data_IF_588696504970
#
_entry.id   IF_588696504970
#
_cell.length_a   1.000
_cell.length_b   1.000
_cell.length_c   1.000
_cell.angle_alpha   90.00
_cell.angle_beta   90.00
_cell.angle_gamma   90.00
#
_symmetry.space_group_name_H-M   'P 1'
#
loop_
_entity.id
_entity.type
_entity.pdbx_description
1 polymer ?
#
# COMPACT_ATOMS: atom_id res chain seq x y z
N UNK A 1 4.76 -8.79 -2.64
CA UNK A 1 3.51 -9.67 -3.12
C UNK A 1 3.42 -9.63 -4.68
N UNK A 2 4.31 -9.20 -5.52
CA UNK A 2 4.27 -9.74 -6.88
C UNK A 2 4.83 -10.92 -7.06
N UNK A 3 6.14 -11.27 -6.64
CA UNK A 3 7.04 -11.98 -6.39
C UNK A 3 6.60 -13.38 -5.92
N UNK A 4 5.88 -13.41 -4.98
CA UNK A 4 5.63 -14.53 -3.96
C UNK A 4 4.42 -15.24 -4.90
N UNK A 5 3.53 -14.82 -5.87
CA UNK A 5 2.42 -15.06 -6.14
C UNK A 5 3.32 -15.61 -7.97
N UNK A 6 4.22 -14.94 -8.21
CA UNK A 6 4.85 -15.46 -9.59
C UNK A 6 5.76 -16.48 -9.04
N UNK A 7 6.37 -17.24 -8.17
CA UNK A 7 6.90 -18.04 -7.62
C UNK A 7 5.55 -19.66 -6.79
N UNK A 8 4.83 -19.05 -6.29
CA UNK A 8 3.37 -19.79 -5.61
C UNK A 8 2.38 -20.12 -5.95
N UNK A 9 2.03 -19.35 -7.07
CA UNK A 9 0.44 -19.28 -7.49
C UNK A 9 0.11 -19.36 -9.14
N UNK A 10 1.41 -18.40 -9.23
CA UNK A 10 1.33 -18.03 -11.06
C UNK A 10 1.61 -19.90 -11.61
N UNK A 11 0.76 -19.86 -12.86
CA UNK A 11 1.29 -20.79 -14.07
C UNK A 11 2.43 -20.96 -14.23
N UNK A 12 2.75 -22.14 -14.86
CA UNK A 12 4.80 -22.86 -14.91
C UNK A 12 5.16 -21.89 -15.79
N UNK A 13 4.07 -21.56 -16.83
CA UNK A 13 4.44 -21.11 -18.50
C UNK A 13 4.60 -19.51 -18.16
N UNK A 14 4.21 -18.87 -17.23
CA UNK A 14 4.45 -17.54 -16.78
C UNK A 14 6.01 -17.28 -16.03
N UNK A 15 6.91 -17.47 -16.64
CA UNK A 15 8.24 -16.81 -16.47
C UNK A 15 8.80 -15.33 -15.99
N UNK A 16 7.90 -14.39 -16.37
CA UNK A 16 8.71 -13.28 -16.09
C UNK A 16 7.50 -12.22 -15.98
N UNK A 17 7.04 -11.10 -14.99
CA UNK A 17 6.34 -10.40 -14.49
C UNK A 17 7.03 -9.06 -14.89
N UNK A 18 6.50 -8.27 -16.20
CA UNK A 18 7.01 -7.15 -15.90
C UNK A 18 6.22 -5.81 -15.39
N UNK A 19 6.65 -4.44 -14.88
CA UNK A 19 6.26 -3.51 -14.38
C UNK A 19 6.55 -2.38 -14.73
N UNK A 20 5.77 -1.80 -15.39
CA UNK A 20 5.71 -0.47 -15.69
C UNK A 20 5.86 0.82 -15.10
N UNK A 21 6.40 1.76 -14.73
CA UNK A 21 5.62 3.05 -14.17
C UNK A 21 5.09 3.98 -15.23
N UNK A 22 4.38 4.43 -15.32
CA UNK A 22 4.17 5.53 -16.33
C UNK A 22 4.86 7.06 -16.37
N UNK A 23 5.31 7.10 -17.61
CA UNK A 23 5.83 8.91 -18.02
C UNK A 23 5.19 9.72 -17.11
N UNK A 24 5.53 10.60 -16.24
CA UNK A 24 5.14 12.00 -15.52
C UNK A 24 4.21 12.44 -16.96
N UNK A 25 2.89 12.48 -16.04
CA UNK A 25 2.54 13.99 -16.86
C UNK A 25 1.27 12.97 -18.42
N UNK A 26 1.68 11.72 -18.66
CA UNK A 26 1.23 11.08 -19.49
C UNK A 26 0.47 10.00 -18.66
N UNK A 27 -0.62 9.97 -18.16
CA UNK A 27 -1.45 9.31 -17.13
C UNK A 27 -2.45 8.68 -18.07
N UNK A 28 -1.75 7.87 -19.25
CA UNK A 28 -2.60 6.68 -20.54
C UNK A 28 -3.23 5.40 -19.92
N UNK A 29 -3.16 5.11 -18.21
CA UNK A 29 -3.42 4.15 -17.75
C UNK A 29 -5.23 4.17 -17.58
N UNK A 30 -5.55 2.77 -18.18
CA UNK A 30 -7.20 2.57 -18.50
C UNK A 30 -7.74 2.67 -17.18
N UNK A 31 -7.17 2.87 -15.93
CA UNK A 31 -7.92 2.98 -14.24
C UNK A 31 -7.94 4.42 -14.52
N UNK A 32 -7.02 5.39 -14.87
CA UNK A 32 -7.54 6.86 -14.85
C UNK A 32 -8.45 7.25 -15.65
N UNK A 33 -9.17 6.60 -16.76
CA UNK A 33 -10.00 6.70 -17.42
C UNK A 33 -11.10 6.53 -16.46
N UNK A 34 -11.49 5.28 -15.75
CA UNK A 34 -12.30 5.24 -15.05
C UNK A 34 -12.68 6.06 -13.93
N UNK A 35 -11.23 6.57 -13.17
CA UNK A 35 -11.55 7.02 -12.10
C UNK A 35 -12.16 8.81 -12.88
N UNK A 36 -11.93 9.02 -13.99
CA UNK A 36 -12.39 10.44 -15.11
C UNK A 36 -13.92 10.07 -15.13
N UNK A 37 -14.62 9.18 -15.44
CA UNK A 37 -16.04 8.89 -15.38
C UNK A 37 -16.34 9.39 -14.11
N UNK A 38 -15.76 8.03 -13.07
CA UNK A 38 -16.68 8.56 -11.67
C UNK A 38 -16.25 9.69 -11.26
N UNK A 39 -15.28 11.17 -11.15
CA UNK A 39 -15.03 12.03 -11.31
C UNK A 39 -16.44 13.08 -12.07
N UNK A 40 -16.57 12.66 -13.12
CA UNK A 40 -17.23 13.23 -13.81
C UNK A 40 -18.80 13.06 -13.42
N UNK A 41 -19.59 12.11 -13.10
CA UNK A 41 -20.60 11.49 -12.50
C UNK A 41 -20.98 12.04 -11.23
N UNK A 42 -20.08 12.21 -10.21
CA UNK A 42 -19.93 13.08 -8.87
C UNK A 42 -20.10 14.38 -9.05
N UNK A 43 -19.71 15.00 -10.24
CA UNK A 43 -19.78 16.30 -10.47
C UNK A 43 -21.01 16.70 -11.33
N UNK A 44 -21.60 15.76 -11.60
CA UNK A 44 -22.69 16.30 -11.78
C UNK A 44 -24.02 16.20 -10.77
N UNK A 45 -23.54 15.58 -9.87
CA UNK A 45 -24.56 15.77 -8.14
C UNK A 45 -24.29 16.59 -7.81
N UNK A 46 -25.29 17.60 -7.46
CA UNK A 46 -25.09 18.95 -6.90
C UNK A 46 -24.86 18.50 -5.19
N UNK A 47 -25.58 17.62 -4.85
CA UNK A 47 -25.27 17.48 -3.08
C UNK A 47 -25.30 15.37 -3.01
N UNK A 48 -24.25 15.20 -2.52
CA UNK A 48 -24.29 13.80 -2.10
C UNK A 48 -24.83 13.93 -0.09
N UNK A 49 -25.91 13.31 -0.36
CA UNK A 49 -26.69 12.91 1.79
C UNK A 49 -25.45 11.71 2.02
N UNK A 50 -25.34 10.83 1.15
CA UNK A 50 -25.10 9.70 1.94
C UNK A 50 -23.64 9.29 1.28
N UNK A 51 -22.84 8.37 2.56
CA UNK A 51 -21.79 7.13 2.16
C UNK A 51 -22.66 6.29 0.73
N UNK A 52 -23.14 5.81 0.98
CA UNK A 52 -23.91 4.76 -0.04
C UNK A 52 -24.00 5.03 -1.30
N UNK A 53 -24.55 6.64 -1.57
CA UNK A 53 -24.37 7.24 -2.89
C UNK A 53 -22.36 7.18 -3.74
N UNK A 54 -21.81 7.18 -2.66
CA UNK A 54 -20.58 6.59 -3.39
C UNK A 54 -20.60 5.66 -3.86
N UNK A 55 -20.60 4.56 -3.00
CA UNK A 55 -20.63 3.18 -2.95
C UNK A 55 -21.43 3.00 -4.38
N UNK A 56 -22.48 3.20 -4.90
CA UNK A 56 -23.32 2.76 -6.09
C UNK A 56 -22.81 3.77 -6.95
N UNK A 57 -22.47 4.80 -7.40
CA UNK A 57 -21.36 5.26 -8.45
C UNK A 57 -19.82 4.92 -8.55
N UNK A 58 -19.40 4.28 -7.58
CA UNK A 58 -18.00 3.65 -7.66
C UNK A 58 -18.61 1.94 -8.64
N UNK A 59 -19.57 1.05 -7.58
CA UNK A 59 -19.55 0.09 -8.18
C UNK A 59 -20.10 -0.38 -9.80
N UNK A 60 -20.25 1.23 -10.05
CA UNK A 60 -20.79 0.71 -11.72
C UNK A 60 -20.35 0.69 -12.23
N UNK A 61 -19.01 1.31 -12.08
CA UNK A 61 -17.31 1.37 -12.79
C UNK A 61 -16.57 0.35 -12.46
N UNK A 62 -16.68 0.07 -11.61
CA UNK A 62 -15.98 -0.87 -10.48
C UNK A 62 -16.65 -1.82 -9.81
N UNK A 63 -15.51 -3.24 -9.63
CA UNK A 63 -15.98 -4.63 -8.73
C UNK A 63 -15.51 -3.46 -7.49
N UNK A 64 -16.55 -3.41 -6.40
CA UNK A 64 -16.40 -2.78 -5.05
C UNK A 64 -16.30 -4.30 -3.88
N UNK A 65 -14.81 -4.40 -3.64
CA UNK A 65 -15.31 -5.23 -2.37
C UNK A 65 -14.82 -4.17 -0.90
N UNK A 66 -15.34 -4.72 0.06
CA UNK A 66 -15.94 -4.39 1.13
C UNK A 66 -14.72 -5.21 2.31
N UNK A 67 -13.95 -4.05 2.51
CA UNK A 67 -12.60 -3.80 3.47
C UNK A 67 -12.68 -5.11 4.25
N UNK A 68 -14.02 -5.47 5.14
CA UNK A 68 -14.28 -6.38 6.29
C UNK A 68 -14.47 -7.52 6.04
N UNK A 69 -14.73 -8.17 4.94
CA UNK A 69 -14.54 -9.39 4.15
C UNK A 69 -13.42 -9.67 3.91
N UNK A 70 -12.92 -8.93 3.29
CA UNK A 70 -10.83 -9.63 3.40
C UNK A 70 -10.07 -9.37 4.10
N UNK A 71 -9.25 -10.80 4.42
CA UNK A 71 -8.38 -10.67 5.30
C UNK A 71 -7.08 -9.69 4.84
N UNK A 72 -6.94 -8.71 5.39
CA UNK A 72 -5.61 -7.88 4.75
C UNK A 72 -4.33 -8.19 6.14
N UNK A 73 -2.94 -8.60 4.95
CA UNK A 73 -1.90 -9.21 5.19
C UNK A 73 -0.91 -8.38 5.33
N UNK A 74 -0.46 -8.79 6.81
CA UNK A 74 0.45 -7.28 6.53
C UNK A 74 1.96 -7.93 5.93
N UNK A 75 2.33 -7.94 4.37
CA UNK A 75 2.91 -8.30 3.74
C UNK A 75 4.64 -6.85 4.30
N UNK A 76 4.18 -5.65 4.67
CA UNK A 76 5.45 -4.52 5.14
C UNK A 76 6.18 -5.48 6.00
N UNK A 77 6.08 -5.23 7.49
CA UNK A 77 6.97 -6.68 8.06
C UNK A 77 7.21 -7.95 8.00
N UNK A 78 6.41 -8.36 6.84
CA UNK A 78 7.18 -10.17 6.17
C UNK A 78 7.91 -10.03 5.45
N UNK A 79 8.10 -9.03 4.40
CA UNK A 79 8.94 -8.92 3.66
C UNK A 79 10.27 -8.49 3.81
N UNK A 80 10.48 -7.37 5.31
CA UNK A 80 11.70 -6.67 5.26
C UNK A 80 12.83 -7.56 6.11
N UNK A 81 12.77 -9.19 6.66
CA UNK A 81 13.60 -9.84 6.79
C UNK A 81 14.39 -10.53 5.75
N UNK A 82 13.62 -10.56 4.46
CA UNK A 82 13.70 -11.82 3.24
C UNK A 82 14.28 -10.65 2.49
N UNK A 83 13.61 -9.80 1.99
CA UNK A 83 14.20 -8.79 0.97
C UNK A 83 15.20 -7.68 1.31
N UNK A 84 16.02 -7.39 0.57
CA UNK A 84 17.05 -6.89 0.42
C UNK A 84 16.67 -5.29 0.85
N UNK A 85 16.97 -4.08 1.48
CA UNK A 85 16.35 -2.59 1.38
C UNK A 85 17.01 -2.12 -0.27
N UNK A 86 16.21 -1.16 -0.67
CA UNK A 86 16.00 -0.79 -1.84
C UNK A 86 17.34 -0.21 -2.15
N UNK A 87 17.64 0.48 -1.11
CA UNK A 87 19.58 1.16 -1.35
C UNK A 87 20.32 0.16 -1.59
N UNK A 88 20.37 -1.36 -1.09
CA UNK A 88 21.62 -2.40 -1.63
C UNK A 88 21.05 -3.12 -2.86
N UNK A 89 20.17 -2.69 -3.70
CA UNK A 89 20.17 -3.40 -5.42
C UNK A 89 20.85 -2.74 -5.93
N UNK A 90 20.99 -3.71 -6.84
CA UNK A 90 22.21 -3.30 -8.25
C UNK A 90 21.46 -2.59 -8.97
N UNK A 91 20.74 -1.84 -8.58
CA UNK A 91 19.93 -0.62 -9.49
C UNK A 91 19.00 0.17 -8.96
N UNK A 92 19.41 1.54 -9.07
CA UNK A 92 18.32 2.76 -8.34
C UNK A 92 17.07 2.54 -8.47
N UNK A 93 16.26 2.13 -7.57
CA UNK A 93 14.75 1.76 -7.88
C UNK A 93 14.26 3.13 -8.34
N UNK A 94 14.44 4.27 -7.26
CA UNK A 94 13.94 5.33 -8.19
C UNK A 94 14.19 6.36 -9.78
N UNK A 95 15.43 5.68 -10.36
CA UNK A 95 15.68 6.09 -11.58
C UNK A 95 15.05 4.78 -12.71
N UNK A 96 14.36 3.75 -12.14
CA UNK A 96 13.81 2.56 -13.16
C UNK A 96 12.47 2.94 -13.81
N UNK A 97 12.52 2.95 -14.94
CA UNK A 97 11.10 3.29 -15.59
C UNK A 97 10.16 1.71 -15.65
N UNK A 98 11.13 0.64 -15.50
CA UNK A 98 10.66 -0.48 -16.10
C UNK A 98 11.03 -1.70 -14.81
N UNK A 99 10.26 -2.40 -14.62
CA UNK A 99 11.17 -3.24 -13.82
C UNK A 99 10.71 -4.85 -13.88
N UNK A 100 11.26 -5.78 -14.47
CA UNK A 100 11.48 -7.83 -14.29
C UNK A 100 11.26 -7.72 -13.03
N UNK A 101 10.29 -9.29 -12.92
CA UNK A 101 10.55 -10.05 -11.75
C UNK A 101 10.34 -11.37 -12.65
N UNK A 102 12.03 -11.78 -12.61
CA UNK A 102 11.91 -13.24 -13.40
C UNK A 102 12.15 -14.51 -12.57
N UNK A 103 11.31 -15.33 -12.87
CA UNK A 103 11.63 -16.68 -12.17
C UNK A 103 12.78 -17.25 -12.43
N UNK A 104 13.95 -17.79 -11.45
CA UNK A 104 15.16 -18.60 -11.45
C UNK A 104 14.43 -20.24 -11.61
N UNK A 105 15.61 -20.86 -12.30
CA UNK A 105 14.92 -22.40 -12.11
C UNK A 105 15.63 -23.28 -10.86
N UNK A 106 16.58 -22.19 -10.01
CA UNK A 106 16.04 -22.55 -8.81
C UNK A 106 15.11 -21.96 -7.61
N UNK A 107 14.15 -21.63 -8.01
CA UNK A 107 12.60 -21.13 -7.63
C UNK A 107 13.24 -19.37 -6.65
N UNK A 108 14.21 -19.01 -6.97
CA UNK A 108 14.55 -17.91 -6.67
C UNK A 108 14.02 -16.35 -7.66
N UNK A 109 13.39 -15.30 -6.86
CA UNK A 109 12.83 -14.22 -8.04
C UNK A 109 14.76 -13.24 -7.83
N UNK A 110 14.60 -12.75 -9.26
CA UNK A 110 15.31 -12.02 -9.74
C UNK A 110 14.74 -10.54 -10.41
N UNK A 111 15.35 -9.97 -9.99
CA UNK A 111 14.96 -8.31 -10.28
C UNK A 111 15.55 -8.59 -11.42
N UNK A 112 15.57 -7.32 -12.47
CA UNK A 112 15.97 -6.53 -13.61
C UNK A 112 15.62 -4.99 -13.34
N UNK A 113 16.25 -3.88 -13.28
CA UNK A 113 15.48 -2.86 -13.52
C UNK A 113 16.01 -1.84 -14.90
N UNK A 114 15.06 -0.96 -15.66
CA UNK A 114 15.27 -0.90 -16.65
C UNK A 114 15.23 1.03 -16.16
N UNK A 115 15.94 1.47 -16.79
CA UNK A 115 16.08 3.05 -16.63
C UNK A 115 15.30 3.76 -18.03
N UNK A 116 15.20 3.27 -18.88
CA UNK A 116 14.90 3.64 -20.20
C UNK A 116 13.76 2.71 -20.62
N UNK A 117 12.52 3.34 -21.15
CA UNK A 117 11.36 2.08 -21.69
C UNK A 117 12.07 1.67 -23.01
N UNK A 118 12.49 1.66 -23.62
CA UNK A 118 13.11 1.44 -24.80
C UNK A 118 14.20 0.16 -24.79
N UNK A 119 15.09 0.22 -24.50
CA UNK A 119 16.25 -0.35 -24.33
C UNK A 119 16.42 -0.93 -22.60
N UNK A 120 16.60 -2.49 -22.77
CA UNK A 120 17.09 -3.16 -21.67
C UNK A 120 18.46 -3.90 -21.99
N UNK A 121 19.45 -3.77 -20.76
CA UNK A 121 20.55 -3.92 -20.12
C UNK A 121 20.46 -5.35 -19.93
N UNK A 122 19.76 -5.80 -19.40
CA UNK A 122 19.39 -7.50 -19.02
C UNK A 122 19.53 -8.26 -18.05
N UNK A 123 20.53 -7.21 -16.93
CA UNK A 123 21.20 -7.84 -16.15
C UNK A 123 20.03 -8.25 -14.81
N UNK A 124 20.45 -9.30 -14.28
CA UNK A 124 19.23 -9.93 -13.54
C UNK A 124 20.09 -10.23 -12.70
N UNK A 125 19.71 -9.39 -11.16
CA UNK A 125 20.16 -10.03 -9.73
C UNK A 125 19.54 -10.77 -8.68
N UNK A 126 19.43 -11.35 -8.21
CA UNK A 126 18.45 -11.64 -6.78
C UNK A 126 18.35 -10.33 -5.26
N UNK A 127 17.41 -10.16 -5.11
CA UNK A 127 16.77 -9.11 -4.09
C UNK A 127 16.85 -9.95 -2.80
N UNK A 128 16.83 -11.37 -2.64
CA UNK A 128 16.69 -11.63 -1.27
C UNK A 128 17.60 -11.41 -0.39
N UNK A 129 17.88 -11.35 0.79
CA UNK A 129 19.04 -11.53 1.78
C UNK A 129 19.35 -13.20 1.64
N UNK A 130 20.81 -13.24 1.96
CA UNK A 130 21.42 -14.57 1.96
C UNK A 130 21.11 -15.94 2.76
N UNK A 131 20.63 -16.25 2.17
CA UNK A 131 19.87 -17.87 2.33
C UNK A 131 18.65 -17.24 2.93
N UNK A 132 17.78 -16.65 2.24
CA UNK A 132 16.14 -16.31 1.82
C UNK A 132 15.74 -16.63 1.29
N UNK A 133 14.70 -17.29 0.98
CA UNK A 133 13.94 -17.47 -0.20
C UNK A 133 12.22 -16.83 0.14
N UNK A 134 11.61 -16.17 -0.81
CA UNK A 134 10.52 -16.01 -1.14
C UNK A 134 9.25 -16.76 -0.98
N UNK A 135 9.46 -18.46 -0.90
CA UNK A 135 8.60 -19.02 -0.56
C UNK A 135 8.35 -19.06 0.75
N UNK A 136 9.11 -18.73 1.89
CA UNK A 136 9.19 -18.80 3.10
C UNK A 136 8.21 -17.35 3.46
N UNK A 137 8.12 -16.32 2.73
CA UNK A 137 7.06 -15.65 3.16
C UNK A 137 5.67 -15.69 3.20
N UNK A 138 4.95 -15.41 4.61
CA UNK A 138 4.04 -15.81 5.49
C UNK A 138 3.76 -14.74 6.43
N UNK A 139 2.94 -14.01 5.02
CA UNK A 139 2.07 -12.55 5.99
C UNK A 139 0.98 -12.90 6.79
N UNK A 140 1.31 -12.31 7.93
CA UNK A 140 0.12 -12.52 9.32
C UNK A 140 -0.74 -11.47 8.78
N UNK A 141 -2.14 -11.54 9.41
CA UNK A 141 -3.66 -11.18 8.89
C UNK A 141 -3.81 -9.93 10.00
N UNK A 142 -3.92 -8.86 9.72
CA UNK A 142 -3.92 -7.58 10.42
C UNK A 142 -5.24 -7.55 10.90
N UNK A 143 -5.39 -7.98 12.34
CA UNK A 143 -6.45 -7.82 12.69
C UNK A 143 -7.77 -6.60 12.43
N UNK A 144 -8.70 -6.55 11.77
CA UNK A 144 -9.60 -5.22 12.13
C UNK A 144 -9.95 -4.59 13.51
N UNK A 145 -9.64 -3.44 13.45
CA UNK A 145 -9.82 -2.38 14.76
C UNK A 145 -8.68 -2.84 15.68
N UNK A 146 -7.74 -3.14 15.41
CA UNK A 146 -6.58 -3.62 16.68
C UNK A 146 -5.14 -2.74 16.23
N UNK A 147 -5.32 -2.00 15.28
CA UNK A 147 -4.49 -1.13 14.96
C UNK A 147 -4.43 -0.05 16.30
N UNK A 148 -3.52 0.45 16.41
CA UNK A 148 -3.03 1.20 17.76
C UNK A 148 -2.89 2.58 16.76
N UNK A 149 -3.49 3.47 16.96
CA UNK A 149 -2.59 5.00 16.17
C UNK A 149 -1.59 5.34 17.01
N UNK A 150 -0.64 5.69 16.32
CA UNK A 150 0.35 7.21 16.80
C UNK A 150 0.30 8.24 17.52
N UNK A 151 0.94 8.45 18.66
CA UNK A 151 0.36 9.30 19.72
C UNK A 151 -0.07 10.30 19.15
N UNK A 152 0.77 11.09 18.69
CA UNK A 152 0.34 12.15 17.90
C UNK A 152 -1.10 12.59 17.05
N UNK A 153 -1.01 10.61 16.18
CA UNK A 153 -2.32 11.01 15.55
C UNK A 153 -3.62 11.46 16.54
N UNK A 154 -3.79 10.97 17.47
CA UNK A 154 -4.78 10.78 18.39
C UNK A 154 -5.11 12.00 19.68
N UNK A 155 -3.94 12.67 19.71
CA UNK A 155 -3.78 13.93 19.75
C UNK A 155 -4.30 14.66 19.20
N UNK A 156 -4.09 14.60 17.65
CA UNK A 156 -4.21 15.54 17.20
C UNK A 156 -6.20 15.81 16.46
N UNK A 157 -6.66 14.27 16.33
CA UNK A 157 -7.75 13.87 16.53
C UNK A 157 -8.46 14.88 17.71
N UNK A 158 -8.10 14.21 18.57
CA UNK A 158 -8.63 14.81 19.95
C UNK A 158 -8.84 16.54 20.30
N UNK A 159 -8.15 17.08 19.57
CA UNK A 159 -7.96 18.57 19.23
C UNK A 159 -8.88 18.87 18.25
N UNK A 160 -8.94 18.07 16.94
CA UNK A 160 -10.19 18.46 16.03
C UNK A 160 -11.68 18.53 16.82
N UNK A 161 -11.73 17.29 17.49
CA UNK A 161 -12.94 17.12 17.86
C UNK A 161 -13.24 18.46 19.47
N UNK A 162 -12.10 18.75 20.26
CA UNK A 162 -12.39 19.91 21.44
C UNK A 162 -12.54 21.29 20.66
N UNK A 163 -11.76 21.67 19.40
CA UNK A 163 -11.78 22.79 19.13
C UNK A 163 -12.52 23.16 18.15
N UNK A 164 -12.73 22.32 16.91
CA UNK A 164 -13.22 22.85 15.77
C UNK A 164 -14.87 22.08 15.80
N UNK A 165 -15.27 21.55 16.31
CA UNK A 165 -16.37 20.16 16.02
C UNK A 165 -17.13 20.48 17.01
N UNK A 166 -17.36 20.02 18.09
CA UNK A 166 -18.12 19.88 19.35
C UNK A 166 -17.42 19.90 20.53
N UNK A 167 -16.65 21.27 20.46
CA UNK A 167 -16.02 21.67 22.15
C UNK A 167 -15.87 20.64 23.05
N UNK A 168 -16.68 21.02 24.11
CA UNK A 168 -16.31 19.56 25.29
C UNK A 168 -17.34 18.46 25.40
N UNK A 169 -18.22 18.60 24.83
CA UNK A 169 -19.52 17.55 24.55
C UNK A 169 -19.34 16.62 23.39
N UNK A 170 -18.32 16.17 22.38
CA UNK A 170 -18.03 15.63 21.83
C UNK A 170 -17.81 14.03 22.88
N UNK A 171 -17.36 14.20 23.76
CA UNK A 171 -17.57 12.41 24.75
C UNK A 171 -18.80 11.77 24.78
N UNK A 172 -19.86 12.77 24.81
CA UNK A 172 -21.36 12.19 24.96
C UNK A 172 -22.37 11.85 23.64
N UNK A 173 -21.55 12.09 22.49
CA UNK A 173 -22.25 12.10 21.13
C UNK A 173 -21.75 10.01 21.15
N UNK A 174 -22.92 9.18 20.43
CA UNK A 174 -22.57 7.81 20.22
C UNK A 174 -21.95 7.65 18.86
N UNK A 175 -22.43 8.44 18.20
CA UNK A 175 -21.38 8.36 17.04
C UNK A 175 -20.12 8.41 16.92
N UNK A 176 -19.57 8.68 17.86
CA UNK A 176 -18.03 9.26 18.25
C UNK A 176 -17.61 8.03 19.33
N UNK A 177 -18.55 7.21 19.37
CA UNK A 177 -17.79 6.44 20.26
C UNK A 177 -16.51 5.14 20.00
N UNK A 178 -16.23 4.72 19.04
CA UNK A 178 -15.39 4.48 18.04
C UNK A 178 -14.00 5.38 18.06
N UNK A 179 -13.89 6.13 18.47
CA UNK A 179 -12.82 7.30 18.94
C UNK A 179 -12.52 7.54 20.36
N UNK A 180 -13.38 6.91 21.01
CA UNK A 180 -13.34 6.32 22.76
C UNK A 180 -12.31 5.33 22.84
N UNK A 181 -13.51 4.25 22.26
CA UNK A 181 -11.93 2.96 22.33
C UNK A 181 -10.95 2.75 21.72
N UNK A 182 -10.60 3.70 20.70
CA UNK A 182 -9.48 3.74 20.26
C UNK A 182 -8.34 5.00 21.30
N UNK A 183 -8.87 5.57 21.89
CA UNK A 183 -7.97 6.52 23.03
C UNK A 183 -7.75 5.76 24.03
N UNK A 184 -8.58 4.77 24.71
CA UNK A 184 -8.85 3.62 25.74
C UNK A 184 -7.59 2.47 25.65
N UNK A 185 -7.79 2.03 24.36
CA UNK A 185 -6.65 1.01 24.08
C UNK A 185 -5.11 1.37 24.27
N UNK A 186 -4.77 2.76 24.27
CA UNK A 186 -3.66 2.95 24.26
C UNK A 186 -3.11 3.14 25.68
N UNK A 187 -4.25 3.75 26.64
CA UNK A 187 -3.83 3.73 27.98
C UNK A 187 -3.65 2.30 28.49
N UNK A 188 -4.12 1.43 28.05
CA UNK A 188 -4.05 0.01 28.89
C UNK A 188 -2.49 -0.39 28.45
N UNK A 189 -1.70 -0.33 27.09
CA UNK A 189 -0.83 -0.93 26.80
C UNK A 189 0.19 0.02 27.02
N UNK A 190 0.39 1.50 27.43
CA UNK A 190 1.01 2.01 27.86
C UNK A 190 2.25 1.92 29.16
N UNK A 191 1.09 0.62 30.01
CA UNK A 191 1.67 0.25 31.36
C UNK A 191 2.55 -1.35 31.04
N UNK A 192 2.36 -1.57 29.86
CA UNK A 192 3.63 -2.74 29.11
C UNK A 192 4.89 -2.81 28.66
N UNK A 193 4.93 -1.10 28.07
CA UNK A 193 6.40 -0.81 27.15
C UNK A 193 7.02 -0.10 27.81
N UNK A 194 6.78 0.76 28.62
CA UNK A 194 8.16 1.89 29.37
C UNK A 194 9.54 1.14 29.86
N UNK A 195 9.58 -0.45 29.77
CA UNK A 195 10.62 -0.89 30.29
C UNK A 195 11.60 -1.33 29.26
N UNK A 196 11.43 -1.17 27.85
CA UNK A 196 12.41 -2.10 26.99
C UNK A 196 12.70 -0.93 25.30
N UNK A 197 12.41 -0.31 25.24
CA UNK A 197 12.82 0.65 23.55
C UNK A 197 14.31 1.43 23.80
N UNK A 198 15.47 0.65 23.64
CA UNK A 198 16.69 1.70 23.47
C UNK A 198 16.35 2.21 21.89
N UNK A 199 16.70 3.46 22.13
CA UNK A 199 16.68 4.70 20.80
C UNK A 199 17.04 4.07 19.87
N UNK A 200 16.19 4.18 18.39
CA UNK A 200 16.57 4.05 17.27
C UNK A 200 16.74 5.68 16.20
N UNK A 201 17.67 5.98 16.07
CA UNK A 201 18.06 7.34 15.72
C UNK A 201 16.85 7.96 14.58
N UNK A 202 15.86 8.89 15.05
CA UNK A 202 14.92 9.41 13.84
C UNK A 202 15.01 10.27 12.89
N UNK A 203 16.35 10.17 12.18
CA UNK A 203 16.97 10.61 11.53
C UNK A 203 17.09 10.42 9.87
N UNK A 204 16.16 9.72 9.55
CA UNK A 204 16.24 9.23 7.82
C UNK A 204 15.44 9.67 6.80
N UNK A 205 14.45 11.07 7.17
CA UNK A 205 13.46 11.33 6.64
C UNK A 205 13.26 12.72 7.06
N UNK A 206 14.02 13.78 7.16
CA UNK A 206 14.20 15.59 7.30
C UNK A 206 14.13 16.26 6.19
N UNK A 207 14.58 16.03 5.31
CA UNK A 207 14.31 16.50 3.64
C UNK A 207 13.61 16.07 2.82
N UNK A 208 12.86 16.57 2.12
CA UNK A 208 12.39 16.26 0.69
C UNK A 208 11.08 15.94 0.39
N UNK A 209 9.98 16.61 1.40
CA UNK A 209 8.70 16.73 1.07
C UNK A 209 7.64 17.81 1.88
N UNK A 210 8.45 19.19 0.59
CA UNK A 210 7.38 20.06 0.91
C UNK A 210 6.77 20.06 -0.32
N UNK A 211 5.86 20.09 -0.40
CA UNK A 211 4.63 20.15 -1.61
C UNK A 211 4.13 19.30 -2.53
N UNK A 212 3.91 18.21 -2.29
CA UNK A 212 2.68 17.36 -2.78
C UNK A 212 1.17 16.99 -1.90
N UNK A 213 0.15 17.39 -2.35
CA UNK A 213 -1.09 16.49 -1.72
C UNK A 213 -1.03 15.59 -2.76
N UNK A 214 -0.09 14.14 -1.76
CA UNK A 214 -0.06 13.11 -1.80
C UNK A 214 -1.59 12.31 -1.35
N UNK A 215 -2.55 12.40 -2.38
CA UNK A 215 -3.68 11.35 -2.07
C UNK A 215 -2.70 9.64 -2.31
N UNK A 216 -2.25 9.38 -1.13
CA UNK A 216 -1.80 7.46 -1.58
C UNK A 216 -2.69 6.92 -1.68
N UNK A 217 -3.29 6.62 -3.39
CA UNK A 217 -4.01 5.28 -3.49
C UNK A 217 -3.36 4.42 -3.32
N UNK A 218 -3.28 3.49 -2.04
CA UNK A 218 -2.92 1.96 -2.42
C UNK A 218 -4.12 1.05 -3.43
N UNK A 219 -3.98 1.59 -4.99
CA UNK A 219 -4.60 0.48 -5.67
C UNK A 219 -4.16 -0.89 -5.67
N UNK A 220 -4.85 -1.53 -4.78
CA UNK A 220 -4.91 -2.64 -4.78
C UNK A 220 -6.15 -2.68 -5.41
N UNK A 221 -6.76 -2.03 -6.43
CA UNK A 221 -7.50 -2.68 -7.42
C UNK A 221 -7.56 -4.56 -7.29
N UNK A 222 -8.22 -5.38 -6.46
CA UNK A 222 -8.84 -6.34 -7.24
C UNK A 222 -9.21 -6.81 -8.25
N UNK A 223 -8.03 -6.84 -9.22
CA UNK A 223 -7.83 -7.48 -10.38
C UNK A 223 -7.89 -8.92 -10.67
N UNK A 224 -8.82 -9.45 -11.39
CA UNK A 224 -9.10 -11.05 -12.07
C UNK A 224 -8.04 -10.93 -13.34
N UNK A 225 -8.42 -9.62 -14.36
CA UNK A 225 -7.54 -9.23 -15.25
C UNK A 225 -6.49 -8.02 -15.46
N UNK A 226 -5.49 -8.56 -14.68
CA UNK A 226 -4.08 -8.03 -15.00
C UNK A 226 -3.87 -8.38 -16.41
N UNK A 227 -3.94 -7.19 -17.55
CA UNK A 227 -3.29 -7.23 -18.77
C UNK A 227 -1.75 -7.77 -18.70
N UNK A 228 -1.67 -8.63 -18.29
CA UNK A 228 0.54 -9.05 -18.23
C UNK A 228 0.26 -9.21 -19.64
N UNK A 229 1.51 -8.61 -20.48
CA UNK A 229 2.27 -8.76 -21.44
C UNK A 229 2.79 -10.37 -21.59
N UNK A 230 2.36 -11.39 -21.91
CA UNK A 230 2.97 -12.43 -22.03
C UNK A 230 3.71 -12.69 -23.23
N UNK A 231 5.27 -12.26 -22.97
CA UNK A 231 5.90 -12.20 -24.02
C UNK A 231 6.53 -13.87 -23.92
N UNK A 232 6.11 -14.91 -25.00
CA UNK A 232 6.33 -16.13 -25.59
C UNK A 232 7.90 -16.18 -25.10
#
# INVERSE_FOLDING_TARGET
>A
MLGKWLITEAPRHIKRVEIVFPVVGHSFIPPDHVFAQIVKDLKKREVISSPEQYQEIITQYCKMTALDTIAVLDWKSAYAPIIKPTTSWHVQFQKCKRFFLTRSKTNNLLLQGEQTYKIEINVKKPITKKNKSITILTPVVIPANQLIPKKAKITDVSNLFKKKHYRRQWRDIKTLELYKTVKGRRSYEQRDIDEDTAEIPSDLCKDGFDDINLIVFFNFLCLPDFQCRTTN
#
